data_IF_806249209430
#
_entry.id   IF_806249209430
#
_cell.length_a   1.000
_cell.length_b   1.000
_cell.length_c   1.000
_cell.angle_alpha   90.00
_cell.angle_beta   90.00
_cell.angle_gamma   90.00
#
_symmetry.space_group_name_H-M   'P 1'
#
loop_
_entity.id
_entity.type
_entity.pdbx_description
1 polymer ?
#
# COMPACT_ATOMS: atom_id res chain seq x y z
N UNK A 1 -8.42 -3.08 26.73
CA UNK A 1 -8.99 -3.25 25.40
C UNK A 1 -7.89 -4.57 24.70
N UNK A 2 -9.00 -5.45 24.25
CA UNK A 2 -8.57 -6.49 23.50
C UNK A 2 -7.51 -6.39 22.05
N UNK A 3 -7.36 -5.19 22.06
CA UNK A 3 -6.98 -4.80 20.92
C UNK A 3 -6.21 -5.77 19.53
N UNK A 4 -5.38 -6.67 20.35
CA UNK A 4 -4.65 -7.62 19.54
C UNK A 4 -5.54 -9.13 18.88
N UNK A 5 -6.83 -8.99 19.63
CA UNK A 5 -7.82 -10.07 19.00
C UNK A 5 -7.88 -9.45 17.37
N UNK A 6 -8.43 -8.50 17.33
CA UNK A 6 -8.82 -8.17 16.13
C UNK A 6 -7.45 -7.43 15.31
N UNK A 7 -7.34 -8.69 13.97
CA UNK A 7 -6.39 -8.17 13.24
C UNK A 7 -7.01 -7.57 12.10
N UNK A 8 -6.98 -6.21 12.16
CA UNK A 8 -7.07 -5.06 11.66
C UNK A 8 -6.33 -4.78 10.41
N UNK A 9 -6.77 -4.64 9.08
CA UNK A 9 -6.07 -4.05 7.80
C UNK A 9 -5.88 -2.61 7.88
N UNK A 10 -4.50 -2.38 7.92
CA UNK A 10 -3.72 -1.26 8.46
C UNK A 10 -3.52 -0.42 6.59
N UNK A 11 -4.10 0.70 6.74
CA UNK A 11 -3.92 1.81 5.71
C UNK A 11 -2.38 2.44 5.53
N UNK A 12 -1.96 1.84 4.15
CA UNK A 12 -0.97 2.19 4.27
C UNK A 12 -1.06 3.56 3.36
N UNK A 13 -1.56 3.48 2.09
CA UNK A 13 -1.53 4.71 1.35
C UNK A 13 -2.70 5.03 0.22
N UNK A 14 -3.29 6.16 -0.23
CA UNK A 14 -3.68 5.95 -1.78
C UNK A 14 -3.11 5.88 -3.00
N UNK A 15 -3.74 5.48 -3.66
CA UNK A 15 -2.87 5.23 -5.36
C UNK A 15 -2.86 6.99 -5.67
N UNK A 16 -2.01 7.31 -6.48
CA UNK A 16 -2.25 8.40 -6.97
C UNK A 16 -3.27 9.14 -7.71
N UNK A 17 -4.18 8.44 -8.26
CA UNK A 17 -5.31 8.26 -9.06
C UNK A 17 -6.57 8.68 -8.43
N UNK A 18 -6.40 7.98 -7.04
CA UNK A 18 -7.40 7.82 -5.24
C UNK A 18 -8.51 6.77 -6.19
N UNK A 19 -8.35 6.23 -6.55
CA UNK A 19 -9.34 4.95 -7.03
C UNK A 19 -8.96 3.54 -6.20
N UNK A 20 -7.82 3.88 -5.71
CA UNK A 20 -7.46 2.10 -5.15
C UNK A 20 -6.93 3.04 -3.51
N UNK A 21 -6.99 2.04 -2.47
CA UNK A 21 -6.34 2.05 -1.18
C UNK A 21 -5.22 0.85 -1.17
N UNK A 22 -4.15 1.08 -0.98
CA UNK A 22 -3.48 0.16 0.08
C UNK A 22 -3.57 -0.25 1.25
N UNK A 23 -3.49 -1.85 1.51
CA UNK A 23 -3.85 -1.99 2.66
C UNK A 23 -2.41 -3.11 2.89
N UNK A 24 -2.42 -3.16 4.24
CA UNK A 24 -1.56 -4.71 4.85
C UNK A 24 -2.47 -5.02 5.60
N UNK A 25 -2.29 -6.57 6.14
CA UNK A 25 -3.22 -7.57 6.77
C UNK A 25 -2.09 -8.70 7.03
N UNK A 26 -2.36 -8.99 8.60
CA UNK A 26 -1.73 -10.45 8.91
C UNK A 26 -3.25 -11.49 8.85
N UNK A 27 -2.47 -12.01 7.97
CA UNK A 27 -4.09 -13.37 8.15
C UNK A 27 -3.47 -14.70 9.51
N UNK A 28 -4.09 -15.21 9.50
CA UNK A 28 -3.97 -16.36 10.46
C UNK A 28 -2.87 -17.39 9.50
N UNK A 29 -1.63 -18.17 10.27
CA UNK A 29 -1.90 -18.68 9.44
C UNK A 29 -0.43 -18.89 8.24
N UNK A 30 -0.29 -17.64 8.32
CA UNK A 30 0.96 -17.04 7.24
C UNK A 30 1.90 -16.96 7.89
N UNK A 31 2.95 -16.63 7.22
CA UNK A 31 4.55 -16.47 7.88
C UNK A 31 4.81 -14.81 8.09
N UNK A 32 4.10 -14.15 6.93
CA UNK A 32 4.26 -12.95 7.02
C UNK A 32 3.19 -11.69 6.50
N UNK A 33 3.14 -10.78 6.26
CA UNK A 33 2.17 -9.41 5.99
C UNK A 33 1.85 -9.54 4.20
N UNK A 34 0.84 -9.54 4.30
CA UNK A 34 0.07 -9.69 3.21
C UNK A 34 -0.35 -8.09 2.42
N UNK A 35 -0.14 -7.83 1.13
CA UNK A 35 -0.44 -6.56 0.72
C UNK A 35 -1.62 -7.13 -0.14
N UNK A 36 -2.52 -6.18 0.36
CA UNK A 36 -4.35 -5.95 -0.19
C UNK A 36 -4.14 -5.03 -0.88
N UNK A 37 -5.13 -4.59 -1.69
CA UNK A 37 -6.27 -3.34 -2.21
C UNK A 37 -7.63 -3.35 -2.19
N UNK A 38 -7.67 -2.44 -1.51
CA UNK A 38 -9.39 -1.93 -1.83
C UNK A 38 -9.46 -1.10 -3.24
N UNK A 39 -10.94 -1.05 -3.67
CA UNK A 39 -11.01 -0.13 -4.86
C UNK A 39 -11.59 1.09 -4.11
N UNK A 40 -12.24 1.89 -4.31
CA UNK A 40 -12.98 3.08 -4.09
C UNK A 40 -14.48 2.51 -4.35
N UNK A 41 -14.91 2.14 -4.87
CA UNK A 41 -16.40 1.08 -4.82
C UNK A 41 -16.49 0.47 -3.37
N UNK A 42 -15.41 0.04 -2.86
CA UNK A 42 -15.26 -0.82 -1.86
C UNK A 42 -15.25 -2.19 -1.63
N UNK A 43 -14.80 -2.95 -3.16
CA UNK A 43 -14.64 -4.12 -3.81
C UNK A 43 -12.68 -4.02 -3.21
N UNK A 44 -13.03 -5.44 -2.84
CA UNK A 44 -11.58 -6.07 -2.58
C UNK A 44 -11.01 -7.20 -3.03
N UNK A 45 -9.95 -6.51 -3.15
CA UNK A 45 -8.80 -7.78 -4.29
C UNK A 45 -7.86 -8.00 -3.08
N UNK A 46 -8.12 -9.27 -2.81
CA UNK A 46 -7.30 -9.57 -1.35
C UNK A 46 -6.06 -10.01 -1.55
N UNK A 47 -4.96 -10.61 -0.97
CA UNK A 47 -3.72 -11.04 -0.95
C UNK A 47 -3.60 -10.98 -2.37
N UNK A 48 -2.45 -9.64 -2.68
CA UNK A 48 -1.66 -9.32 -4.33
C UNK A 48 -0.41 -9.81 -4.05
N UNK A 49 0.19 -9.79 -3.01
CA UNK A 49 1.46 -10.16 -2.57
C UNK A 49 2.26 -10.43 -1.19
N UNK A 50 2.61 -11.64 -0.60
CA UNK A 50 3.05 -11.76 0.75
C UNK A 50 4.71 -11.13 0.42
N UNK A 51 4.53 -9.78 1.48
CA UNK A 51 6.04 -9.43 2.09
C UNK A 51 6.84 -9.87 3.13
N UNK A 52 7.47 -10.32 3.55
CA UNK A 52 7.95 -9.65 4.83
C UNK A 52 8.28 -8.84 5.92
N UNK A 53 8.62 -8.89 6.98
CA UNK A 53 8.58 -7.76 7.69
C UNK A 53 9.10 -6.58 7.19
N UNK A 54 8.54 -5.29 7.51
CA UNK A 54 8.72 -4.23 6.52
C UNK A 54 8.98 -3.72 5.39
N UNK A 55 7.70 -4.24 4.95
CA UNK A 55 7.27 -3.85 3.03
C UNK A 55 7.34 -2.71 3.26
N UNK A 56 7.96 -2.12 2.56
CA UNK A 56 7.79 -0.57 1.44
C UNK A 56 7.40 -0.66 0.46
N UNK A 57 5.82 -1.15 -0.25
CA UNK A 57 5.33 -1.04 -1.18
C UNK A 57 5.04 0.35 -1.75
N UNK A 58 4.97 0.92 -3.00
CA UNK A 58 4.95 2.07 -3.53
C UNK A 58 3.82 1.64 -4.87
N UNK A 59 3.16 3.03 -5.04
CA UNK A 59 2.08 2.90 -6.61
C UNK A 59 2.92 3.30 -7.43
N UNK A 60 2.90 2.82 -8.65
CA UNK A 60 3.32 3.35 -10.08
C UNK A 60 1.99 3.13 -11.15
N UNK A 61 1.83 4.13 -11.21
CA UNK A 61 0.57 4.29 -12.19
C UNK A 61 0.53 4.92 -13.34
N UNK A 62 0.93 4.39 -14.67
CA UNK A 62 1.19 4.54 -15.62
C UNK A 62 0.57 5.99 -16.29
N UNK A 63 1.18 7.48 -16.76
CA UNK A 63 0.71 8.48 -16.91
C UNK A 63 -0.14 9.68 -15.58
N UNK A 64 -0.09 8.29 -14.37
CA UNK A 64 -0.80 9.15 -13.43
C UNK A 64 0.42 9.36 -11.98
N UNK A 65 1.29 9.84 -12.49
CA UNK A 65 2.46 10.05 -11.17
C UNK A 65 2.42 11.04 -11.48
N UNK A 66 2.33 11.68 -9.93
CA UNK A 66 2.76 13.70 -9.56
C UNK A 66 4.07 13.11 -9.04
N UNK A 67 4.80 13.46 -9.43
CA UNK A 67 6.34 13.57 -9.01
C UNK A 67 5.77 14.50 -8.37
N UNK A 68 6.04 15.41 -6.83
CA UNK A 68 6.21 16.26 -6.41
C UNK A 68 6.90 17.36 -7.20
N UNK A 69 6.63 18.60 -7.63
CA UNK A 69 7.83 19.29 -7.91
C UNK A 69 9.14 19.56 -7.44
N UNK A 70 10.28 19.18 -8.01
CA UNK A 70 11.37 19.06 -7.68
C UNK A 70 12.06 20.14 -7.37
N UNK A 71 11.90 20.83 -6.71
CA UNK A 71 13.53 22.61 -6.41
C UNK A 71 14.92 22.01 -6.71
N UNK A 72 15.23 20.40 -6.88
CA UNK A 72 16.65 20.10 -7.10
C UNK A 72 17.04 20.46 -8.49
N UNK A 73 18.04 21.30 -8.31
CA UNK A 73 18.76 22.07 -9.67
C UNK A 73 19.59 20.74 -9.63
N UNK A 74 20.05 19.88 -11.00
CA UNK A 74 20.36 18.94 -11.88
C UNK A 74 22.08 19.98 -11.70
N UNK A 75 22.64 18.93 -10.60
CA UNK A 75 23.89 19.53 -10.68
C UNK A 75 24.43 18.12 -12.18
N UNK A 76 25.05 19.06 -13.02
CA UNK A 76 25.79 18.89 -14.27
C UNK A 76 27.01 18.10 -13.76
N UNK A 77 27.22 17.05 -14.33
CA UNK A 77 28.38 15.71 -14.47
C UNK A 77 29.07 16.67 -15.73
#
# INVERSE_FOLDING_TARGET
>A
CDCGKYKVPQFLTWSPDGEWVMLTFWSDGKPGQELWILARDGSIAGTLATAGYNANPSWYIEGKGVLPKSTLTPVAR
#
